data_IF_444809705346
#
_entry.id   IF_444809705346
#
_cell.length_a   1.000
_cell.length_b   1.000
_cell.length_c   1.000
_cell.angle_alpha   90.00
_cell.angle_beta   90.00
_cell.angle_gamma   90.00
#
_symmetry.space_group_name_H-M   'P 1'
#
loop_
_entity.id
_entity.type
_entity.pdbx_description
1 polymer ?
#
# COMPACT_ATOMS: atom_id res chain seq x y z
N UNK A 1 7.18 -3.73 -0.80
CA UNK A 1 5.67 -3.67 -1.28
C UNK A 1 5.12 -5.18 -1.54
N UNK A 2 6.13 -6.33 -2.46
CA UNK A 2 5.36 -7.58 -2.51
C UNK A 2 5.43 -8.26 -1.37
N UNK A 3 6.44 -8.17 -0.32
CA UNK A 3 5.82 -9.25 1.19
C UNK A 3 4.99 -8.76 1.75
N UNK A 4 4.25 -7.61 1.56
CA UNK A 4 3.27 -7.45 2.12
C UNK A 4 1.60 -8.18 1.62
N UNK A 5 0.91 -8.41 2.70
CA UNK A 5 -0.36 -9.03 2.21
C UNK A 5 -1.37 -7.96 1.70
N UNK A 6 -2.38 -8.15 1.18
CA UNK A 6 -3.47 -7.29 0.43
C UNK A 6 -4.10 -6.75 1.79
N UNK A 7 -4.19 -6.64 2.98
CA UNK A 7 -5.19 -6.29 3.87
C UNK A 7 -3.87 -5.49 4.80
N UNK A 8 -2.40 -5.64 4.71
CA UNK A 8 -1.40 -4.58 5.15
C UNK A 8 -1.60 -3.37 3.72
N UNK A 9 -1.59 -3.78 2.65
CA UNK A 9 -1.10 -2.57 1.84
C UNK A 9 -2.78 -1.88 1.48
N UNK A 10 -4.21 -2.42 1.98
CA UNK A 10 -5.07 -1.41 2.03
C UNK A 10 -4.64 -0.71 3.58
N UNK A 11 -4.75 -0.81 4.87
CA UNK A 11 -4.05 -0.78 5.96
C UNK A 11 -3.27 0.79 5.44
N UNK A 12 -2.31 0.80 4.80
CA UNK A 12 -1.51 1.50 4.07
C UNK A 12 -2.07 2.86 3.19
N UNK A 13 -3.09 2.10 2.10
CA UNK A 13 -3.28 2.95 1.46
C UNK A 13 -4.73 4.04 2.22
N UNK A 14 -5.22 3.35 3.08
CA UNK A 14 -6.53 3.55 3.82
C UNK A 14 -5.46 4.94 5.07
N UNK A 15 -4.24 4.70 5.04
CA UNK A 15 -3.55 6.01 5.71
C UNK A 15 -3.53 7.03 5.02
N UNK A 16 -3.64 7.06 3.82
CA UNK A 16 -3.02 7.79 2.68
C UNK A 16 -4.06 8.87 3.05
N UNK A 17 -5.35 9.28 3.68
CA UNK A 17 -6.33 10.14 3.99
C UNK A 17 -5.39 11.45 4.63
N UNK A 18 -5.27 10.84 5.79
CA UNK A 18 -4.96 11.49 7.12
C UNK A 18 -3.56 12.28 6.55
N UNK A 19 -2.85 11.83 5.56
CA UNK A 19 -1.81 12.90 4.89
C UNK A 19 -2.43 14.20 3.78
N UNK A 20 -3.44 13.67 3.68
CA UNK A 20 -4.47 15.08 2.62
C UNK A 20 -4.27 14.28 1.03
N UNK A 21 -4.06 12.83 0.80
CA UNK A 21 -4.13 12.38 0.06
C UNK A 21 -5.85 12.12 -0.59
N UNK A 22 -5.50 12.37 -2.04
CA UNK A 22 -6.89 11.98 -3.01
C UNK A 22 -6.94 10.42 -2.92
N UNK A 23 -6.04 9.97 -3.27
CA UNK A 23 -6.32 8.32 -2.69
C UNK A 23 -4.90 7.44 -2.60
N UNK A 24 -4.79 6.47 -2.24
CA UNK A 24 -3.46 6.04 -1.55
C UNK A 24 -3.89 4.31 -3.25
N UNK A 25 -3.05 4.35 -4.19
CA UNK A 25 -2.88 3.00 -5.04
C UNK A 25 -1.63 2.31 -4.53
N UNK A 26 -1.70 0.67 -4.52
CA UNK A 26 -0.66 0.09 -4.95
C UNK A 26 -0.88 -0.78 -6.12
N UNK A 27 0.10 -1.18 -7.23
CA UNK A 27 0.25 -1.83 -8.48
C UNK A 27 -0.22 -3.18 -7.85
N UNK A 28 -1.00 -3.77 -8.43
CA UNK A 28 -1.52 -5.26 -8.46
C UNK A 28 -0.71 -6.12 -8.99
N UNK A 29 -0.31 -7.40 -7.99
CA UNK A 29 0.62 -8.39 -8.02
C UNK A 29 -0.11 -9.98 -7.78
N UNK A 30 0.57 -10.67 -7.93
CA UNK A 30 0.00 -12.30 -7.72
C UNK A 30 -1.14 -12.39 -6.43
N UNK A 31 -0.25 -11.82 -5.37
CA UNK A 31 -1.31 -11.59 -4.08
C UNK A 31 -2.73 -10.66 -4.66
N UNK A 32 -3.12 -9.90 -5.36
CA UNK A 32 -3.94 -9.56 -5.69
C UNK A 32 -4.73 -10.29 -6.37
N UNK A 33 -4.38 -11.05 -7.37
CA UNK A 33 -4.97 -12.27 -8.26
C UNK A 33 -5.57 -13.02 -7.11
N UNK A 34 -4.79 -13.71 -6.24
CA UNK A 34 -5.04 -14.73 -5.19
C UNK A 34 -5.88 -13.96 -4.34
N UNK A 35 -6.22 -12.96 -3.87
CA UNK A 35 -7.12 -12.04 -2.96
C UNK A 35 -8.67 -12.29 -3.81
N UNK A 36 -8.23 -11.80 -4.89
CA UNK A 36 -10.02 -11.50 -5.71
C UNK A 36 -10.07 -13.43 -5.89
N UNK A 37 -9.51 -14.04 -6.45
CA UNK A 37 -10.16 -15.46 -6.02
C UNK A 37 -10.50 -16.06 -5.16
N UNK A 38 -9.90 -15.68 -4.27
CA UNK A 38 -10.11 -16.46 -2.51
C UNK A 38 -11.62 -15.56 -1.80
N UNK A 39 -11.32 -14.07 -2.21
CA UNK A 39 -11.99 -13.51 -1.14
C UNK A 39 -13.40 -13.08 -1.94
N UNK A 40 -13.13 -12.83 -3.47
CA UNK A 40 -14.15 -12.70 -4.27
C UNK A 40 -14.75 -13.35 -4.95
N UNK A 41 -14.41 -14.58 -5.25
CA UNK A 41 -14.94 -16.13 -5.89
C UNK A 41 -14.43 -15.98 -7.55
N UNK A 42 -13.40 -14.99 -7.36
CA UNK A 42 -13.58 -14.76 -9.67
C UNK A 42 -12.53 -16.01 -9.53
N UNK A 43 -13.29 -16.20 -11.45
CA UNK A 43 -12.66 -17.04 -11.87
C UNK A 43 -10.91 -16.48 -11.98
N UNK A 44 -9.76 -17.56 -12.04
CA UNK A 44 -8.47 -16.93 -11.74
C UNK A 44 -8.12 -16.80 -12.97
N UNK A 45 -8.44 -16.74 -14.36
CA UNK A 45 -8.39 -16.11 -15.89
C UNK A 45 -8.62 -14.97 -15.74
N UNK A 46 -10.00 -14.85 -15.50
CA UNK A 46 -10.51 -13.21 -15.07
C UNK A 46 -9.87 -12.35 -14.42
N UNK A 47 -9.61 -12.78 -13.13
CA UNK A 47 -8.74 -12.04 -12.00
C UNK A 47 -7.33 -11.33 -12.61
N UNK A 48 -6.47 -12.63 -13.33
CA UNK A 48 -5.25 -12.32 -14.11
C UNK A 48 -5.60 -11.79 -15.19
N UNK A 49 -6.78 -11.55 -16.13
CA UNK A 49 -6.84 -10.74 -16.95
C UNK A 49 -7.19 -8.95 -16.60
N UNK A 50 -7.97 -8.93 -15.47
CA UNK A 50 -8.35 -7.84 -14.93
C UNK A 50 -6.45 -7.01 -14.21
N UNK A 51 -5.81 -7.52 -13.87
CA UNK A 51 -4.69 -6.86 -13.12
C UNK A 51 -3.61 -6.38 -14.41
N UNK A 52 -3.90 -7.23 -15.38
CA UNK A 52 -2.77 -7.68 -16.52
C UNK A 52 -2.54 -5.88 -17.00
N UNK A 53 -1.54 -5.57 -16.89
CA UNK A 53 -0.98 -4.10 -17.43
C UNK A 53 -1.60 -2.96 -16.69
N UNK A 54 -1.79 -3.02 -15.26
CA UNK A 54 -2.08 -2.34 -14.16
C UNK A 54 -0.89 -1.69 -13.31
N UNK A 55 0.27 -1.25 -13.89
CA UNK A 55 1.71 -0.80 -14.06
C UNK A 55 2.02 0.53 -14.19
N UNK A 56 2.18 1.20 -13.54
CA UNK A 56 2.92 2.82 -13.96
C UNK A 56 4.28 2.74 -15.07
N UNK A 57 3.62 3.10 -16.15
CA UNK A 57 5.07 3.01 -17.36
C UNK A 57 6.39 3.36 -16.88
N UNK A 58 7.00 3.31 -17.80
CA UNK A 58 9.04 3.32 -17.23
C UNK A 58 9.44 4.45 -17.17
N UNK A 59 8.54 5.99 -17.84
CA UNK A 59 8.72 6.70 -17.87
C UNK A 59 8.02 7.62 -17.65
N UNK A 60 6.76 7.47 -16.45
CA UNK A 60 5.58 7.91 -15.74
C UNK A 60 6.60 8.88 -14.61
N UNK A 61 6.38 10.14 -14.84
CA UNK A 61 6.50 11.42 -13.96
C UNK A 61 6.22 11.70 -12.76
N UNK A 62 6.46 11.69 -11.21
CA UNK A 62 5.98 12.00 -10.32
C UNK A 62 6.53 13.18 -9.80
N UNK A 63 5.46 13.98 -9.48
CA UNK A 63 5.49 15.48 -8.91
C UNK A 63 6.60 15.40 -7.97
N UNK A 64 6.58 14.00 -7.07
CA UNK A 64 7.56 14.08 -5.82
C UNK A 64 7.63 12.80 -5.55
N UNK A 65 8.95 12.08 -5.55
CA UNK A 65 9.39 10.63 -4.86
C UNK A 65 9.71 10.71 -3.42
N UNK A 66 9.21 9.84 -2.85
CA UNK A 66 9.94 9.74 -1.50
C UNK A 66 10.23 7.89 -1.76
N UNK A 67 11.42 7.52 -1.29
CA UNK A 67 11.91 5.76 -0.58
C UNK A 67 11.80 5.96 0.59
N UNK A 68 11.95 4.70 1.04
CA UNK A 68 11.79 4.39 2.43
C UNK A 68 12.71 2.93 2.49
N UNK A 69 13.77 2.78 3.86
CA UNK A 69 14.12 1.24 3.72
C UNK A 69 13.04 1.02 4.60
N UNK A 70 11.98 0.06 4.60
CA UNK A 70 11.60 -0.86 5.36
C UNK A 70 12.23 -1.68 6.40
N UNK A 71 13.48 -1.94 6.10
CA UNK A 71 14.41 -2.51 7.19
C UNK A 71 14.70 -1.75 8.37
N UNK A 72 14.79 -0.02 8.42
CA UNK A 72 14.88 0.07 9.44
C UNK A 72 13.74 1.06 9.92
N UNK A 73 12.59 0.43 9.77
CA UNK A 73 10.86 0.92 10.07
C UNK A 73 11.12 0.80 11.28
N UNK A 74 10.88 0.62 12.78
CA UNK A 74 10.25 0.22 13.67
C UNK A 74 9.53 0.32 14.49
N UNK A 75 8.36 0.14 15.16
CA UNK A 75 7.27 0.10 15.96
C UNK A 75 6.91 1.61 16.20
N UNK A 76 6.10 2.41 15.76
CA UNK A 76 5.73 3.29 16.36
C UNK A 76 4.38 3.90 15.98
N UNK A 77 4.22 4.89 17.30
CA UNK A 77 2.87 5.11 17.89
C UNK A 77 2.93 7.08 17.47
N UNK A 78 1.74 7.37 16.55
CA UNK A 78 0.83 8.51 16.86
C UNK A 78 0.87 9.12 18.01
N UNK A 79 1.08 10.20 18.15
CA UNK A 79 0.66 10.96 19.52
C UNK A 79 -0.39 11.51 19.19
N UNK A 80 -1.23 11.86 20.61
CA UNK A 80 -2.49 12.58 20.52
C UNK A 80 -2.68 13.95 19.80
N UNK A 81 -4.01 14.29 19.08
CA UNK A 81 -3.89 15.27 18.75
C UNK A 81 -3.63 15.88 16.90
N UNK A 82 -2.76 15.19 16.40
CA UNK A 82 -2.77 14.81 15.25
C UNK A 82 -1.67 13.47 14.74
N UNK A 83 -2.35 12.67 13.79
CA UNK A 83 -1.93 11.67 13.19
C UNK A 83 -0.71 11.37 12.24
N UNK A 84 -0.10 12.57 12.14
CA UNK A 84 1.12 12.93 11.42
C UNK A 84 2.32 12.83 12.78
N UNK A 85 1.95 12.82 14.04
CA UNK A 85 3.01 12.88 15.05
C UNK A 85 3.69 12.43 15.45
N UNK A 86 3.98 10.57 14.48
CA UNK A 86 4.69 9.71 15.08
C UNK A 86 5.45 10.16 15.77
N UNK A 87 6.15 8.92 16.95
CA UNK A 87 7.59 8.36 17.47
C UNK A 87 7.20 7.00 17.44
N UNK A 88 8.64 6.89 17.68
CA UNK A 88 9.21 5.66 18.20
C UNK A 88 8.94 4.81 19.76
N UNK A 89 8.43 3.93 19.26
CA UNK A 89 7.85 3.34 21.16
C UNK A 89 9.07 2.96 21.46
N UNK A 90 10.63 3.43 21.34
CA UNK A 90 11.53 3.03 22.53
C UNK A 90 12.12 4.94 22.74
N UNK A 91 11.50 5.58 21.86
CA UNK A 91 11.52 6.74 22.35
C UNK A 91 10.75 7.46 23.11
N UNK A 92 9.45 6.91 23.62
CA UNK A 92 8.21 7.52 24.56
C UNK A 92 8.89 7.29 25.79
#
# INVERSE_FOLDING_TARGET
MEALSIDERATMTNMAAEVGAFTGIVAPDGKAVDYLVAERGMDRAEAEALVEGLHSDPDAEYVKVIELDASEIRPMVALPGDPGNGLYMDEL
#
